data_IF_205232578541
#
_entry.id   IF_205232578541
#
_cell.length_a   1.000
_cell.length_b   1.000
_cell.length_c   1.000
_cell.angle_alpha   90.00
_cell.angle_beta   90.00
_cell.angle_gamma   90.00
#
_symmetry.space_group_name_H-M   'P 1'
#
loop_
_entity.id
_entity.type
_entity.pdbx_description
1 polymer ?
#
# COMPACT_ATOMS: atom_id res chain seq x y z
N UNK A 1 4.16 -2.76 16.36
CA UNK A 1 2.57 -2.03 16.05
C UNK A 1 2.36 -1.27 15.08
N UNK A 2 3.53 -0.48 14.43
CA UNK A 2 3.52 0.08 13.23
C UNK A 2 3.13 -0.40 12.13
N UNK A 3 3.14 -1.90 11.59
CA UNK A 3 3.02 -2.30 10.18
C UNK A 3 1.68 -2.57 10.26
N UNK A 4 0.61 -3.01 11.15
CA UNK A 4 -0.75 -3.02 10.53
C UNK A 4 -1.55 -1.76 10.70
N UNK A 5 -0.86 -0.52 11.46
CA UNK A 5 -1.48 0.92 11.35
C UNK A 5 -1.06 0.57 9.50
N UNK A 6 0.07 0.68 9.14
CA UNK A 6 0.48 0.83 7.55
C UNK A 6 -0.27 0.67 6.54
N UNK A 7 -0.56 -0.44 7.08
CA UNK A 7 -1.29 -1.81 6.28
C UNK A 7 -2.78 -1.54 6.78
N UNK A 8 -3.54 -0.60 7.19
CA UNK A 8 -4.64 -0.04 7.64
C UNK A 8 -4.53 1.15 6.77
N UNK A 9 -3.76 1.57 7.07
CA UNK A 9 -3.29 3.54 6.35
C UNK A 9 -3.29 3.05 4.81
N UNK A 10 -2.54 2.21 4.52
CA UNK A 10 -2.76 2.30 2.62
C UNK A 10 -3.79 1.54 1.81
N UNK A 11 -4.53 0.69 3.00
CA UNK A 11 -5.67 0.00 2.29
C UNK A 11 -6.80 1.46 2.14
N UNK A 12 -6.77 2.00 3.45
CA UNK A 12 -7.84 3.29 3.22
C UNK A 12 -7.41 4.55 2.86
N UNK A 13 -6.20 4.33 2.11
CA UNK A 13 -6.00 5.51 1.37
C UNK A 13 -6.02 5.02 0.00
N UNK A 14 -5.73 4.04 -0.37
CA UNK A 14 -6.39 3.45 -1.77
C UNK A 14 -7.51 3.34 -2.16
N UNK A 15 -8.23 3.22 -0.90
CA UNK A 15 -9.77 2.76 -1.16
C UNK A 15 -10.54 4.35 -1.48
N UNK A 16 -9.86 5.50 -0.80
CA UNK A 16 -10.15 6.73 -0.71
C UNK A 16 -9.91 7.08 -2.41
N UNK A 17 -9.05 7.17 -2.67
CA UNK A 17 -8.00 7.37 -4.23
C UNK A 17 -9.25 6.77 -5.19
N UNK A 18 -9.61 5.16 -5.04
CA UNK A 18 -10.29 5.22 -5.70
C UNK A 18 -11.73 5.58 -5.88
N UNK A 19 -12.64 5.82 -4.94
CA UNK A 19 -13.81 6.37 -4.57
C UNK A 19 -13.64 7.92 -5.17
N UNK A 20 -12.49 8.55 -5.21
CA UNK A 20 -12.26 9.57 -6.10
C UNK A 20 -12.34 9.51 -7.34
N UNK A 21 -11.15 9.35 -7.68
CA UNK A 21 -11.18 8.53 -9.40
C UNK A 21 -12.16 8.06 -10.05
N UNK A 22 -13.10 7.37 -9.60
CA UNK A 22 -14.80 7.16 -10.02
C UNK A 22 -15.88 8.46 -9.48
N UNK A 23 -15.44 8.73 -8.77
CA UNK A 23 -16.82 9.85 -8.24
C UNK A 23 -16.15 11.09 -9.03
N UNK A 24 -14.67 11.34 -9.39
CA UNK A 24 -14.58 12.41 -9.77
C UNK A 24 -14.94 12.67 -11.14
N UNK A 25 -15.07 11.65 -11.79
CA UNK A 25 -15.86 12.02 -13.31
C UNK A 25 -16.81 11.99 -13.61
N UNK A 26 -17.98 11.26 -12.26
CA UNK A 26 -19.24 11.34 -12.23
C UNK A 26 -19.35 12.88 -11.82
N UNK A 27 -19.02 13.25 -10.88
CA UNK A 27 -18.89 14.58 -10.73
C UNK A 27 -18.80 15.72 -11.47
N UNK A 28 -17.49 15.40 -12.56
CA UNK A 28 -17.28 16.16 -13.23
C UNK A 28 -18.15 16.18 -14.76
N UNK A 29 -18.80 15.35 -14.86
CA UNK A 29 -19.51 15.25 -15.59
C UNK A 29 -21.35 15.38 -15.38
N UNK A 30 -21.83 15.44 -14.46
CA UNK A 30 -22.71 16.14 -13.48
C UNK A 30 -22.80 18.31 -13.22
N UNK A 31 -21.77 18.39 -13.12
CA UNK A 31 -21.59 19.95 -12.50
C UNK A 31 -20.67 20.53 -13.71
N UNK A 32 -20.38 19.95 -14.41
CA UNK A 32 -19.90 20.85 -16.07
C UNK A 32 -18.61 21.53 -15.34
N UNK A 33 -17.55 20.70 -15.94
CA UNK A 33 -16.21 21.52 -16.42
C UNK A 33 -17.02 22.76 -17.09
N UNK A 34 -16.36 23.81 -16.92
CA UNK A 34 -15.93 24.80 -17.87
C UNK A 34 -15.51 24.41 -19.20
N UNK A 35 -15.70 24.88 -20.58
CA UNK A 35 -15.85 24.24 -21.74
C UNK A 35 -14.29 23.77 -22.28
N UNK A 36 -14.05 22.71 -21.61
CA UNK A 36 -13.08 22.28 -21.94
C UNK A 36 -12.37 21.08 -22.58
N UNK A 37 -12.02 20.78 -23.93
CA UNK A 37 -12.57 19.96 -24.81
C UNK A 37 -10.56 19.51 -25.38
N UNK A 38 -10.84 18.32 -25.42
CA UNK A 38 -9.65 17.47 -25.46
C UNK A 38 -9.54 17.00 -27.23
N UNK A 39 -8.82 17.38 -27.95
CA UNK A 39 -9.28 16.89 -29.47
C UNK A 39 -10.85 17.56 -29.63
N UNK A 40 -11.28 18.30 -29.63
CA UNK A 40 -12.63 18.54 -29.90
C UNK A 40 -13.68 17.68 -29.11
N UNK A 41 -13.16 16.72 -28.14
CA UNK A 41 -13.94 15.86 -27.68
C UNK A 41 -14.00 16.70 -26.44
N UNK A 42 -15.36 16.77 -25.30
CA UNK A 42 -15.78 17.13 -24.33
C UNK A 42 -14.59 16.20 -23.10
N UNK A 43 -13.87 17.21 -22.41
CA UNK A 43 -13.32 16.47 -21.54
C UNK A 43 -13.90 15.30 -20.09
N UNK A 44 -14.79 15.20 -20.28
CA UNK A 44 -15.68 14.46 -19.50
C UNK A 44 -15.60 13.14 -19.88
N UNK A 45 -15.87 12.85 -21.16
CA UNK A 45 -16.02 11.24 -22.11
C UNK A 45 -13.97 11.28 -22.20
N UNK A 46 -13.26 12.36 -22.25
CA UNK A 46 -12.11 11.54 -22.72
C UNK A 46 -11.66 11.46 -21.07
N UNK A 47 -12.01 11.77 -19.56
CA UNK A 47 -11.79 11.49 -18.23
C UNK A 47 -11.96 10.18 -17.93
N UNK A 48 -13.37 10.00 -18.47
CA UNK A 48 -14.26 8.56 -17.96
C UNK A 48 -13.18 7.74 -18.67
N UNK A 49 -13.10 7.77 -20.73
CA UNK A 49 -12.38 6.64 -21.29
C UNK A 49 -10.91 6.55 -20.54
N UNK A 50 -9.85 7.37 -20.12
CA UNK A 50 -8.31 7.59 -20.27
C UNK A 50 -8.46 7.82 -18.92
N UNK A 51 -8.48 8.84 -18.49
CA UNK A 51 -8.55 9.96 -17.33
C UNK A 51 -8.58 8.21 -16.18
N UNK A 52 -9.45 7.77 -16.17
CA UNK A 52 -10.20 7.24 -14.86
C UNK A 52 -9.12 5.67 -15.08
N UNK A 53 -9.05 5.40 -16.14
CA UNK A 53 -7.73 4.14 -16.27
C UNK A 53 -6.36 4.65 -16.29
N UNK A 54 -5.90 5.46 -16.50
CA UNK A 54 -4.47 6.26 -15.96
C UNK A 54 -4.82 6.51 -14.13
N UNK A 55 -5.47 6.71 -13.70
CA UNK A 55 -6.12 7.23 -12.01
C UNK A 55 -5.80 5.91 -11.57
N UNK A 56 -6.58 4.57 -12.14
CA UNK A 56 -6.51 3.20 -11.47
C UNK A 56 -5.51 2.36 -11.30
N UNK A 57 -4.23 2.66 -12.93
CA UNK A 57 -2.79 2.71 -12.96
C UNK A 57 -2.16 2.87 -12.29
N UNK A 58 -2.31 4.55 -11.82
CA UNK A 58 -1.43 5.21 -10.89
C UNK A 58 -1.72 4.48 -9.43
N UNK A 59 -2.48 4.46 -9.20
CA UNK A 59 -3.24 3.81 -7.81
C UNK A 59 -2.68 2.90 -7.34
N UNK A 60 -2.86 2.06 -8.51
CA UNK A 60 -2.50 0.23 -8.24
C UNK A 60 -1.19 0.04 -8.43
N UNK A 61 0.38 1.09 -9.36
CA UNK A 61 1.54 1.07 -8.67
C UNK A 61 1.90 1.45 -7.71
N UNK A 62 1.13 2.45 -6.73
CA UNK A 62 1.60 3.10 -5.69
C UNK A 62 1.00 2.04 -4.89
N UNK A 63 -0.09 1.44 -4.70
CA UNK A 63 -0.41 0.70 -3.76
C UNK A 63 0.67 -0.11 -4.05
N UNK A 64 1.01 -0.98 -4.93
CA UNK A 64 1.82 -2.21 -4.89
C UNK A 64 3.15 -1.94 -4.34
N UNK A 65 3.87 -1.04 -4.65
CA UNK A 65 5.08 -0.13 -4.08
C UNK A 65 5.24 -0.34 -2.70
N UNK A 66 4.03 0.32 -2.54
CA UNK A 66 3.86 0.32 -0.60
C UNK A 66 4.14 -1.41 0.13
N UNK A 67 3.01 -1.97 -0.38
CA UNK A 67 2.91 -3.17 -0.20
C UNK A 67 4.36 -4.03 -0.50
N UNK A 68 4.56 -4.16 -1.43
CA UNK A 68 6.03 -4.49 -1.21
C UNK A 68 6.96 -4.18 -0.32
N UNK A 69 7.26 -2.98 0.19
CA UNK A 69 8.34 -1.90 0.94
C UNK A 69 7.52 -2.72 2.23
N UNK A 70 6.07 -2.91 2.75
CA UNK A 70 5.79 -3.55 3.93
C UNK A 70 6.20 -4.57 3.92
N UNK A 71 6.05 -5.76 2.90
CA UNK A 71 6.71 -7.17 2.83
C UNK A 71 7.89 -7.30 3.29
N UNK A 72 8.53 -6.65 2.52
CA UNK A 72 10.33 -6.63 3.02
C UNK A 72 10.35 -6.35 4.38
N UNK A 73 10.22 -4.98 4.77
CA UNK A 73 9.63 -4.87 6.23
C UNK A 73 9.35 -5.87 7.34
N UNK A 74 8.31 -6.48 6.91
CA UNK A 74 7.78 -7.68 7.63
C UNK A 74 8.58 -9.10 7.66
N UNK A 75 9.61 -9.20 7.10
CA UNK A 75 10.44 -10.41 6.18
C UNK A 75 11.53 -10.15 6.90
N UNK A 76 12.01 -8.97 7.20
CA UNK A 76 13.31 -8.96 8.06
C UNK A 76 13.43 -8.58 9.67
N UNK A 77 11.93 -8.50 9.83
CA UNK A 77 11.44 -7.98 11.14
C UNK A 77 11.48 -9.59 11.60
N UNK A 78 11.13 -10.51 10.63
CA UNK A 78 10.84 -12.14 10.79
C UNK A 78 12.21 -12.60 10.90
N UNK A 79 12.74 -12.53 10.37
CA UNK A 79 14.34 -12.78 10.57
C UNK A 79 15.18 -12.64 11.43
N UNK A 80 15.28 -11.19 11.94
CA UNK A 80 15.89 -10.74 13.39
C UNK A 80 14.98 -10.87 14.21
N UNK A 81 13.79 -11.76 14.45
CA UNK A 81 13.31 -12.25 15.13
C UNK A 81 13.70 -13.90 15.36
N UNK A 82 13.69 -14.43 14.45
CA UNK A 82 14.12 -16.09 14.43
C UNK A 82 15.97 -16.14 15.23
N UNK A 83 16.85 -14.80 14.89
CA UNK A 83 17.73 -14.40 15.21
C UNK A 83 18.57 -14.51 16.47
N UNK A 84 17.68 -13.57 17.27
CA UNK A 84 17.10 -13.21 18.64
C UNK A 84 16.73 -14.09 19.71
N UNK A 85 15.84 -14.89 19.00
CA UNK A 85 15.36 -16.25 20.05
C UNK A 85 16.88 -17.57 19.44
N UNK A 86 17.51 -18.07 18.65
CA UNK A 86 18.67 -18.97 18.59
C UNK A 86 19.51 -18.15 19.21
N UNK A 87 20.25 -16.57 19.81
CA UNK A 87 20.62 -16.33 20.42
C UNK A 87 20.20 -16.29 22.42
N UNK A 88 18.96 -16.41 22.70
CA UNK A 88 18.70 -16.53 23.52
C UNK A 88 18.61 -17.94 24.18
N UNK A 89 18.09 -18.96 22.91
CA UNK A 89 18.17 -20.28 23.49
C UNK A 89 19.95 -20.64 23.38
N UNK A 90 20.95 -20.07 22.59
CA UNK A 90 22.20 -20.38 22.92
C UNK A 90 23.00 -19.55 23.87
N UNK A 91 22.28 -18.58 24.49
CA UNK A 91 22.56 -18.37 26.20
C UNK A 91 22.19 -18.92 27.07
N UNK A 92 20.57 -19.57 26.88
CA UNK A 92 20.44 -20.43 27.91
C UNK A 92 21.14 -21.71 27.57
N UNK A 93 21.36 -22.34 26.83
CA UNK A 93 22.29 -23.70 27.02
C UNK A 93 23.35 -23.08 27.61
N UNK A 94 24.23 -22.08 27.23
CA UNK A 94 25.43 -22.04 27.95
C UNK A 94 25.21 -21.66 29.70
N UNK A 95 23.96 -20.82 30.05
CA UNK A 95 23.96 -20.94 31.06
C UNK A 95 23.55 -22.04 32.04
N UNK A 96 22.96 -23.50 31.39
CA UNK A 96 23.28 -24.41 32.36
C UNK A 96 24.34 -25.47 32.19
N UNK A 97 25.49 -25.14 33.67
CA UNK A 97 26.43 -25.91 34.08
C UNK A 97 25.98 -27.33 34.39
N UNK A 98 26.68 -28.11 33.30
CA UNK A 98 26.36 -29.99 33.75
C UNK A 98 26.41 -30.02 35.22
N UNK A 99 25.62 -30.54 35.48
CA UNK A 99 25.40 -31.60 36.71
C UNK A 99 26.26 -32.51 36.45
N UNK A 100 27.31 -32.89 36.81
CA UNK A 100 28.66 -33.78 37.09
C UNK A 100 29.04 -34.26 38.33
N UNK A 101 28.16 -34.74 39.37
CA UNK A 101 28.40 -35.52 40.24
C UNK A 101 29.05 -35.00 41.50
#
# INVERSE_FOLDING_TARGET
MQTHVKEAATTVATFLALVGAVHGGIWFSLFGVPDVTVLNWPFHYFWLAVGAWVAIMAVYGVYHRIVDGIEREKRELAAAHEERDRDRGAVAERSTPGGEE
#
